data_IF_477992572570
#
_entry.id   IF_477992572570
#
_cell.length_a   1.000
_cell.length_b   1.000
_cell.length_c   1.000
_cell.angle_alpha   90.00
_cell.angle_beta   90.00
_cell.angle_gamma   90.00
#
_symmetry.space_group_name_H-M   'P 1'
#
loop_
_entity.id
_entity.type
_entity.pdbx_description
1 polymer ?
#
# COMPACT_ATOMS: atom_id res chain seq x y z
N UNK A 1 -1.54 -19.51 -20.52
CA UNK A 1 -2.30 -18.97 -20.56
C UNK A 1 -3.25 -19.40 -19.67
N UNK A 2 -3.34 -20.39 -18.37
CA UNK A 2 -3.78 -20.70 -17.55
C UNK A 2 -3.55 -20.22 -16.20
N UNK A 3 -3.19 -18.91 -16.23
CA UNK A 3 -3.39 -18.32 -14.48
C UNK A 3 -3.95 -17.10 -14.55
N UNK A 4 -4.40 -16.68 -15.86
CA UNK A 4 -4.71 -15.47 -15.64
C UNK A 4 -6.36 -15.39 -15.39
N UNK A 5 -7.27 -17.07 -16.10
CA UNK A 5 -8.66 -17.37 -15.82
C UNK A 5 -8.97 -17.61 -14.21
N UNK A 6 -7.55 -18.18 -13.89
CA UNK A 6 -7.71 -18.54 -12.39
C UNK A 6 -7.44 -17.18 -11.25
N UNK A 7 -7.12 -16.23 -11.53
CA UNK A 7 -7.10 -15.18 -10.99
C UNK A 7 -8.06 -14.27 -10.68
N UNK A 8 -8.97 -14.36 -11.82
CA UNK A 8 -9.95 -13.02 -12.05
C UNK A 8 -11.26 -14.36 -11.48
N UNK A 9 -11.10 -15.35 -11.47
CA UNK A 9 -12.17 -16.28 -10.89
C UNK A 9 -12.13 -16.38 -9.28
N UNK A 10 -11.27 -16.37 -8.72
CA UNK A 10 -10.57 -15.68 -7.24
C UNK A 10 -11.39 -14.42 -7.13
N UNK A 11 -10.96 -13.53 -7.68
CA UNK A 11 -11.26 -12.09 -7.44
C UNK A 11 -12.46 -11.95 -7.45
N UNK A 12 -13.32 -12.91 -8.14
CA UNK A 12 -14.68 -12.26 -7.90
C UNK A 12 -15.16 -13.57 -7.19
N UNK A 13 -14.82 -14.49 -6.47
CA UNK A 13 -15.32 -14.99 -5.38
C UNK A 13 -15.53 -14.17 -4.48
N UNK A 14 -14.21 -13.95 -3.72
CA UNK A 14 -13.66 -12.66 -2.93
C UNK A 14 -14.77 -11.44 -2.62
N UNK A 15 -14.34 -11.09 -4.42
CA UNK A 15 -15.73 -9.93 -3.99
C UNK A 15 -17.34 -10.05 -3.85
N UNK A 16 -17.94 -11.44 -3.95
CA UNK A 16 -19.27 -12.06 -3.45
C UNK A 16 -19.27 -12.03 -2.25
N UNK A 17 -18.23 -12.72 -1.17
CA UNK A 17 -17.97 -13.17 -0.49
C UNK A 17 -18.03 -12.37 0.68
N UNK A 18 -18.97 -12.08 1.54
CA UNK A 18 -19.00 -10.99 2.80
C UNK A 18 -18.13 -11.38 3.67
N UNK A 19 -17.15 -10.90 4.42
CA UNK A 19 -16.38 -11.14 5.49
C UNK A 19 -15.07 -11.59 4.52
N UNK A 20 -14.66 -11.68 3.99
CA UNK A 20 -13.09 -12.24 3.24
C UNK A 20 -13.19 -10.71 2.08
N UNK A 21 -11.72 -10.31 2.32
CA UNK A 21 -10.80 -9.00 1.45
C UNK A 21 -9.63 -10.12 1.04
N UNK A 22 -9.38 -8.97 0.35
CA UNK A 22 -7.97 -9.54 -0.36
C UNK A 22 -7.13 -7.84 -1.24
N UNK A 23 -6.03 -8.56 -1.26
CA UNK A 23 -5.27 -7.50 -2.14
C UNK A 23 -6.01 -8.01 -3.85
N UNK A 24 -6.58 -7.03 -3.99
CA UNK A 24 -6.41 -6.84 -5.51
C UNK A 24 -5.28 -6.37 -6.73
N UNK A 25 -5.02 -5.05 -6.25
CA UNK A 25 -3.78 -4.86 -7.09
C UNK A 25 -2.43 -4.56 -5.86
N UNK A 26 -1.24 -4.15 -6.24
CA UNK A 26 -0.22 -2.64 -5.72
C UNK A 26 -0.01 -2.10 -6.76
N UNK A 27 0.34 -1.08 -6.25
CA UNK A 27 0.80 0.18 -6.98
C UNK A 27 1.77 1.05 -6.86
N UNK A 28 2.94 0.94 -7.46
CA UNK A 28 4.15 1.71 -7.07
C UNK A 28 4.03 2.96 -7.51
N UNK A 29 3.92 4.34 -6.90
CA UNK A 29 4.05 5.62 -7.01
C UNK A 29 5.67 5.77 -7.73
N UNK A 30 5.27 6.22 -9.16
CA UNK A 30 6.69 6.15 -9.93
C UNK A 30 6.96 7.84 -9.99
N UNK A 31 5.97 8.47 -10.08
CA UNK A 31 6.16 10.43 -10.56
C UNK A 31 4.97 11.00 -9.32
N UNK A 32 5.31 11.89 -8.99
CA UNK A 32 5.20 12.75 -8.09
C UNK A 32 4.11 13.53 -9.03
N UNK A 33 3.03 13.28 -8.77
CA UNK A 33 1.37 13.54 -9.95
C UNK A 33 1.64 15.43 -9.74
N UNK A 34 1.39 16.02 -10.70
CA UNK A 34 1.74 17.40 -11.38
C UNK A 34 2.79 18.30 -11.45
N UNK A 35 3.80 17.48 -10.89
CA UNK A 35 4.86 18.03 -11.14
C UNK A 35 6.42 17.44 -12.86
N UNK A 36 5.97 18.60 -13.55
CA UNK A 36 6.60 18.56 -14.77
C UNK A 36 8.49 18.28 -14.21
N UNK A 37 9.03 18.23 -13.56
CA UNK A 37 9.90 18.63 -12.74
C UNK A 37 10.06 17.63 -11.65
N UNK A 38 11.84 17.20 -11.07
CA UNK A 38 12.47 16.78 -10.31
C UNK A 38 11.97 17.59 -8.80
N UNK A 39 11.18 17.09 -8.20
CA UNK A 39 11.08 17.42 -6.53
C UNK A 39 11.85 16.93 -6.30
N UNK A 40 13.08 17.19 -5.29
CA UNK A 40 13.92 16.44 -4.34
C UNK A 40 13.85 16.20 -3.19
N UNK A 41 13.91 14.73 -2.58
CA UNK A 41 13.37 14.46 -1.89
C UNK A 41 11.92 14.11 -2.02
N UNK A 42 10.92 13.65 -3.00
CA UNK A 42 9.92 13.18 -3.05
C UNK A 42 9.99 11.54 -2.87
N UNK A 43 8.96 11.02 -1.86
CA UNK A 43 9.34 9.72 -2.06
C UNK A 43 8.37 8.71 -3.15
N UNK A 44 8.77 9.26 -4.14
CA UNK A 44 8.58 8.29 -5.32
C UNK A 44 9.37 7.29 -5.25
N UNK A 45 8.70 6.13 -5.62
CA UNK A 45 9.38 4.93 -6.18
C UNK A 45 9.11 3.99 -4.21
N UNK A 46 9.32 4.40 -3.23
CA UNK A 46 9.08 4.17 -1.80
C UNK A 46 7.53 4.26 -1.41
N UNK A 47 6.80 4.46 -2.04
CA UNK A 47 5.28 4.69 -1.92
C UNK A 47 4.41 3.39 -2.59
N UNK A 48 3.98 3.01 -1.75
CA UNK A 48 3.33 1.78 -2.33
C UNK A 48 1.77 1.53 -2.23
N UNK A 49 0.63 1.63 -2.73
CA UNK A 49 -0.55 1.64 -2.77
C UNK A 49 -1.26 0.33 -2.90
N UNK A 50 -1.27 -0.26 -1.68
CA UNK A 50 -2.09 -1.47 -1.62
C UNK A 50 -3.74 -1.67 -1.82
N UNK A 51 -4.23 -1.75 -2.86
CA UNK A 51 -6.03 -2.12 -3.39
C UNK A 51 -6.37 -2.90 -2.71
N UNK A 52 -6.93 -2.91 -1.82
CA UNK A 52 -7.99 -4.27 -1.04
C UNK A 52 -9.18 -4.21 -2.11
N UNK A 53 -9.96 -5.34 -1.80
CA UNK A 53 -10.71 -5.55 -2.84
C UNK A 53 -12.89 -5.11 -2.40
N UNK A 54 -12.85 -5.62 -1.12
CA UNK A 54 -13.94 -5.30 -0.36
C UNK A 54 -14.01 -4.25 0.73
N UNK A 55 -13.29 -4.46 1.71
CA UNK A 55 -13.64 -3.77 3.00
C UNK A 55 -12.56 -2.20 3.39
N UNK A 56 -12.78 -2.02 4.07
CA UNK A 56 -12.04 -0.63 4.64
C UNK A 56 -10.35 -1.21 5.49
N UNK A 57 -9.38 -0.67 4.89
CA UNK A 57 -8.37 -1.20 5.72
C UNK A 57 -8.43 -1.53 7.06
N UNK A 58 -8.30 -2.60 7.60
CA UNK A 58 -8.47 -3.11 9.25
C UNK A 58 -7.50 -1.70 9.99
N UNK A 59 -7.89 -1.28 10.80
CA UNK A 59 -7.54 -0.19 11.88
C UNK A 59 -6.50 -0.59 12.70
N UNK A 60 -6.39 -2.14 13.00
CA UNK A 60 -5.00 -2.46 13.57
C UNK A 60 -4.03 -2.99 12.48
N UNK A 61 -4.29 -3.17 11.17
CA UNK A 61 -3.05 -3.39 10.27
C UNK A 61 -2.07 -1.97 10.04
N UNK A 62 -0.75 -2.14 10.40
CA UNK A 62 0.21 -1.30 10.59
C UNK A 62 1.69 -1.84 9.86
N UNK A 63 2.53 -0.97 10.27
CA UNK A 63 3.75 -1.48 9.07
C UNK A 63 4.63 -3.19 9.72
N UNK A 64 3.60 -3.37 11.15
CA UNK A 64 4.11 -4.58 11.67
C UNK A 64 4.21 -5.60 11.15
N UNK A 65 2.76 -5.41 10.50
CA UNK A 65 1.97 -6.47 9.91
C UNK A 65 2.03 -6.56 7.93
N UNK A 66 2.83 -5.78 7.33
CA UNK A 66 3.15 -5.57 5.87
C UNK A 66 4.64 -6.38 5.85
N UNK A 67 4.73 -7.31 5.37
CA UNK A 67 5.95 -7.86 5.11
C UNK A 67 6.26 -7.85 3.18
N UNK A 68 7.43 -7.49 2.85
CA UNK A 68 8.16 -7.34 1.69
C UNK A 68 9.43 -8.09 1.84
N UNK A 69 9.37 -9.21 0.95
CA UNK A 69 10.61 -9.91 0.71
C UNK A 69 10.75 -9.85 -0.80
N UNK A 70 12.27 -10.34 -1.32
CA UNK A 70 12.52 -9.99 -2.60
C UNK A 70 13.70 -9.21 -3.00
N UNK A 71 13.97 -8.98 -4.14
CA UNK A 71 14.66 -8.41 -4.39
C UNK A 71 15.98 -9.39 -4.37
N UNK A 72 17.34 -8.77 -5.76
CA UNK A 72 18.13 -9.29 -6.40
C UNK A 72 19.40 -8.59 -6.39
N UNK A 73 18.89 -7.58 -6.44
CA UNK A 73 20.57 -6.47 -6.81
C UNK A 73 20.79 -6.22 -5.43
N UNK A 74 19.93 -5.86 -4.44
CA UNK A 74 20.65 -5.73 -3.21
C UNK A 74 20.54 -6.59 -2.26
N UNK A 75 21.27 -7.02 -1.76
CA UNK A 75 21.81 -8.54 -1.01
C UNK A 75 20.20 -8.39 0.38
N UNK A 76 19.16 -9.17 0.40
CA UNK A 76 18.50 -8.98 1.14
C UNK A 76 18.77 -8.99 2.48
N UNK A 77 19.90 -9.66 2.84
CA UNK A 77 20.66 -9.89 4.61
C UNK A 77 21.26 -8.26 4.55
N UNK A 78 21.69 -7.64 3.89
CA UNK A 78 22.23 -6.55 4.09
C UNK A 78 21.67 -4.90 4.23
N UNK A 79 20.80 -5.42 2.96
CA UNK A 79 19.79 -4.09 2.63
C UNK A 79 18.45 -4.47 2.30
N UNK A 80 17.58 -5.34 3.00
CA UNK A 80 16.15 -5.48 3.00
C UNK A 80 15.55 -4.13 2.51
N UNK A 81 14.65 -4.43 1.57
CA UNK A 81 13.72 -3.16 1.33
C UNK A 81 12.61 -3.49 2.99
N UNK A 82 12.74 -2.62 3.60
CA UNK A 82 11.40 -2.37 4.87
C UNK A 82 10.79 -1.67 4.79
N UNK A 83 9.05 -2.29 5.64
CA UNK A 83 8.13 -1.34 5.50
C UNK A 83 8.71 0.07 6.59
N UNK A 84 8.51 1.33 6.65
CA UNK A 84 8.85 2.46 7.39
C UNK A 84 7.20 2.48 8.30
N UNK A 85 6.54 3.32 7.63
CA UNK A 85 5.22 2.94 7.57
C UNK A 85 3.86 2.61 6.90
N UNK A 86 2.98 2.25 8.10
CA UNK A 86 1.88 1.84 6.81
C UNK A 86 0.35 2.21 7.30
N UNK A 87 -0.50 2.85 6.58
CA UNK A 87 -1.70 3.46 7.31
C UNK A 87 -2.77 3.59 5.81
N UNK A 88 -3.82 3.57 6.29
CA UNK A 88 -5.14 3.79 5.26
C UNK A 88 -5.09 5.01 4.78
N UNK A 89 -5.01 5.07 3.32
CA UNK A 89 -5.13 6.52 2.46
C UNK A 89 -5.81 7.72 3.26
N UNK A 90 -6.74 7.42 3.79
CA UNK A 90 -7.87 8.27 4.16
C UNK A 90 -7.14 8.90 5.45
N UNK A 91 -6.33 7.76 6.15
CA UNK A 91 -5.43 9.13 7.49
C UNK A 91 -4.04 9.81 6.71
N UNK A 92 -3.93 9.27 5.48
CA UNK A 92 -2.51 9.69 4.88
C UNK A 92 -2.92 11.32 4.35
N UNK A 93 -4.23 11.15 3.96
CA UNK A 93 -4.68 12.42 2.73
C UNK A 93 -5.96 12.87 2.78
N UNK A 94 -6.57 12.46 3.86
CA UNK A 94 -7.52 12.79 4.14
C UNK A 94 -9.07 12.58 2.89
N UNK A 95 -9.99 13.21 3.35
CA UNK A 95 -11.07 13.28 2.63
C UNK A 95 -10.94 14.85 1.57
N UNK A 96 -10.69 14.56 0.51
CA UNK A 96 -10.65 15.57 -0.60
C UNK A 96 -9.11 16.44 0.03
N UNK A 97 -7.96 15.48 -0.15
CA UNK A 97 -6.91 16.45 0.31
C UNK A 97 -6.75 17.11 1.94
N UNK A 98 -7.45 16.98 2.42
CA UNK A 98 -7.66 17.16 3.98
C UNK A 98 -7.55 16.31 4.98
N UNK A 99 -6.58 15.98 5.30
CA UNK A 99 -6.20 15.14 6.45
C UNK A 99 -6.33 15.48 7.47
N UNK A 100 -6.99 14.94 8.44
CA UNK A 100 -6.94 14.74 10.19
C UNK A 100 -5.64 15.21 10.60
N UNK A 101 -5.56 16.27 11.45
CA UNK A 101 -4.21 16.28 12.28
C UNK A 101 -4.70 16.18 13.43
N UNK A 102 -3.05 15.92 13.78
CA UNK A 102 -2.09 15.50 13.86
C UNK A 102 -1.95 14.61 12.77
N UNK A 103 -0.87 14.63 11.52
CA UNK A 103 -0.62 13.03 11.05
C UNK A 103 -0.19 12.12 11.62
N UNK A 104 -0.60 11.16 10.81
CA UNK A 104 -0.11 9.29 11.24
C UNK A 104 1.82 9.83 11.52
N UNK A 105 2.18 9.16 12.82
CA UNK A 105 3.69 8.98 13.23
C UNK A 105 4.35 8.91 11.39
N UNK A 106 5.78 9.68 11.40
CA UNK A 106 6.36 9.37 10.50
C UNK A 106 5.79 9.73 8.87
N UNK A 107 4.44 10.50 8.59
CA UNK A 107 3.73 10.85 7.61
C UNK A 107 4.03 12.32 7.56
N UNK A 108 4.43 13.11 6.61
CA UNK A 108 4.39 14.07 6.15
C UNK A 108 3.83 15.04 5.33
N UNK A 109 3.55 16.11 5.21
CA UNK A 109 2.93 16.83 3.71
C UNK A 109 2.87 16.40 2.32
N UNK A 110 4.48 16.19 2.01
CA UNK A 110 4.96 15.46 0.95
C UNK A 110 4.47 13.99 0.42
N UNK A 111 4.06 13.51 1.11
CA UNK A 111 3.48 12.44 1.45
C UNK A 111 1.92 12.47 1.03
N UNK A 112 1.33 13.56 2.12
CA UNK A 112 -0.08 13.50 1.87
C UNK A 112 -0.19 13.90 0.47
N UNK A 113 0.72 15.40 0.12
CA UNK A 113 0.21 15.46 -1.65
C UNK A 113 0.35 14.12 -2.75
N UNK A 114 1.36 13.73 -2.16
CA UNK A 114 1.46 12.39 -3.21
C UNK A 114 1.04 11.22 -3.15
N UNK A 115 -0.52 11.16 -2.09
CA UNK A 115 -1.29 10.12 -2.00
C UNK A 115 -2.86 10.60 -2.90
N UNK A 116 -2.69 12.02 -2.27
CA UNK A 116 -4.12 12.83 -2.66
C UNK A 116 -3.93 12.82 -4.61
N UNK A 117 -2.34 13.05 -4.92
CA UNK A 117 -2.86 13.12 -6.31
C UNK A 117 -2.81 11.97 -6.64
N UNK A 118 -2.31 10.63 -6.72
CA UNK A 118 -2.48 9.16 -7.39
C UNK A 118 -3.71 8.85 -6.96
N UNK A 119 -4.74 9.27 -5.80
CA UNK A 119 -6.01 8.39 -5.51
C UNK A 119 -7.35 9.38 -5.57
N UNK A 120 -8.62 8.71 -6.22
CA UNK A 120 -9.52 10.21 -5.92
C UNK A 120 -9.89 10.75 -4.75
N UNK A 121 -10.59 11.28 -4.68
CA UNK A 121 -10.60 12.13 -3.71
C UNK A 121 -11.94 11.48 -2.59
N UNK A 122 -12.51 10.01 -3.24
CA UNK A 122 -13.49 9.85 -2.33
C UNK A 122 -13.08 9.00 -1.25
N UNK A 123 -13.87 9.13 -0.33
CA UNK A 123 -13.16 8.19 1.00
C UNK A 123 -13.90 6.81 0.97
N UNK A 124 -14.55 6.54 0.27
CA UNK A 124 -14.83 5.16 -0.06
C UNK A 124 -13.50 4.43 -0.75
N UNK A 125 -13.17 5.30 -1.37
CA UNK A 125 -12.13 4.49 -2.26
C UNK A 125 -10.92 4.41 -1.26
N UNK A 126 -10.21 5.79 -0.53
CA UNK A 126 -9.08 5.93 0.32
C UNK A 126 -9.48 5.32 1.60
N UNK A 127 -10.49 4.39 1.81
CA UNK A 127 -10.69 3.39 3.46
C UNK A 127 -10.62 2.36 2.75
N UNK A 128 -10.63 1.95 1.65
CA UNK A 128 -9.38 0.62 0.85
C UNK A 128 -8.54 0.28 0.16
N UNK A 129 -7.55 1.51 0.88
CA UNK A 129 -6.41 1.62 0.12
C UNK A 129 -5.15 1.62 1.47
N UNK A 130 -4.46 1.20 1.32
CA UNK A 130 -3.01 0.74 2.48
C UNK A 130 -2.04 1.34 1.86
N UNK A 131 -1.85 2.77 2.38
CA UNK A 131 -0.53 3.39 2.07
C UNK A 131 0.98 2.91 2.71
N UNK A 132 1.57 2.37 2.18
CA UNK A 132 2.75 1.34 2.71
C UNK A 132 4.08 2.60 2.23
N UNK A 133 5.11 2.97 3.04
CA UNK A 133 6.28 3.61 2.91
C UNK A 133 7.45 2.54 3.08
N UNK A 134 8.18 2.25 1.97
CA UNK A 134 9.48 1.74 2.33
C UNK A 134 10.75 2.49 2.72
N UNK A 135 11.79 2.14 3.13
CA UNK A 135 13.22 2.06 3.74
C UNK A 135 13.86 3.00 2.22
N UNK A 136 13.78 2.17 1.47
CA UNK A 136 14.57 2.28 -0.07
C UNK A 136 13.31 1.85 -1.16
N UNK A 137 13.54 2.54 -2.41
CA UNK A 137 12.83 2.27 -3.42
C UNK A 137 13.93 0.70 -4.30
N UNK A 138 12.75 -0.45 -4.32
CA UNK A 138 13.02 -1.87 -4.92
C UNK A 138 14.15 -1.33 -6.14
N UNK A 139 14.39 -2.70 -6.70
CA UNK A 139 15.10 -2.99 -7.43
C UNK A 139 14.23 -3.65 -8.73
N UNK A 140 14.79 -3.70 -10.67
CA UNK A 140 13.70 -4.39 -11.19
C UNK A 140 13.61 -5.90 -10.92
N UNK A 141 13.58 -6.67 -9.65
CA UNK A 141 13.56 -7.81 -9.61
C UNK A 141 11.62 -7.90 -8.84
N UNK A 142 11.20 -9.21 -9.09
CA UNK A 142 10.08 -9.42 -8.34
C UNK A 142 10.07 -9.53 -6.92
N UNK A 143 9.21 -8.60 -6.15
CA UNK A 143 8.78 -8.60 -4.87
C UNK A 143 7.72 -9.20 -4.58
N UNK A 144 7.21 -10.23 -3.12
CA UNK A 144 6.15 -10.31 -2.77
C UNK A 144 5.95 -9.75 -1.40
N UNK A 145 4.72 -8.90 -1.28
CA UNK A 145 3.88 -8.25 -0.30
C UNK A 145 3.06 -9.16 0.41
N UNK A 146 3.13 -9.39 1.63
CA UNK A 146 2.54 -10.33 2.63
C UNK A 146 1.76 -8.95 3.38
N UNK A 147 0.21 -9.11 3.71
CA UNK A 147 -0.44 -8.92 4.95
C UNK A 147 -0.45 -9.74 5.82
N UNK A 148 -0.06 -9.83 6.85
CA UNK A 148 -0.19 -10.59 8.27
C UNK A 148 -1.14 -10.35 9.33
N UNK A 149 -1.52 -11.48 9.98
CA UNK A 149 -2.28 -11.64 11.02
C UNK A 149 -1.89 -10.81 12.50
N UNK A 150 -2.65 -11.19 13.48
CA UNK A 150 -1.58 -10.29 14.95
C UNK A 150 -1.05 -11.07 15.13
N UNK A 151 0.01 -10.45 15.47
CA UNK A 151 1.43 -11.40 16.13
C UNK A 151 2.56 -11.21 15.07
N UNK A 152 1.75 -10.71 14.08
CA UNK A 152 2.76 -10.79 12.28
C UNK A 152 2.82 -12.20 11.97
N UNK A 153 1.99 -12.99 12.24
CA UNK A 153 1.72 -14.64 11.82
C UNK A 153 0.68 -14.91 11.38
N UNK A 154 0.47 -15.74 10.01
CA UNK A 154 -0.83 -16.23 9.14
C UNK A 154 -1.68 -15.00 8.58
N UNK A 155 -2.78 -14.71 8.41
CA UNK A 155 -3.05 -13.94 7.48
C UNK A 155 -4.14 -13.32 8.26
N UNK A 156 -4.35 -11.99 7.91
CA UNK A 156 -5.14 -11.17 8.95
C UNK A 156 -7.14 -11.80 9.25
N UNK A 157 -7.69 -11.40 9.78
CA UNK A 157 -8.71 -11.89 9.78
C UNK A 157 -9.56 -11.00 8.64
N UNK A 158 -10.16 -12.18 8.15
CA UNK A 158 -11.02 -11.36 7.06
C UNK A 158 -10.64 -11.65 5.62
N UNK A 159 -9.24 -11.89 5.54
CA UNK A 159 -8.59 -12.37 4.30
C UNK A 159 -8.39 -13.42 4.03
#
# INVERSE_FOLDING_TARGET
>A
MTGDIDREARRVQVEGTPGIDGIDFVEVIGNYPGSEGFVPRAPVQRTLLVHLLNDAVPADLDATRVSIVGGVRTDPTINPVRVVWAYPAIAVAGEAGSPTLPLPAGVDESDTRLVDGALPSSAAVRRRVLVVRTSSSGDWSTYLLRLLGAGGQGVPDGF
#
